data_IF_280523533979
#
_entry.id   IF_280523533979
#
_cell.length_a   1.000
_cell.length_b   1.000
_cell.length_c   1.000
_cell.angle_alpha   90.00
_cell.angle_beta   90.00
_cell.angle_gamma   90.00
#
_symmetry.space_group_name_H-M   'P 1'
#
loop_
_entity.id
_entity.type
_entity.pdbx_description
1 polymer ?
#
# COMPACT_ATOMS: atom_id res chain seq x y z
N UNK A 1 0.97 -6.15 15.18
CA UNK A 1 1.58 -4.58 15.76
C UNK A 1 1.73 -3.64 14.81
N UNK A 2 1.32 -2.43 14.66
CA UNK A 2 1.17 -1.45 14.11
C UNK A 2 2.10 -0.30 14.97
N UNK A 3 2.83 0.63 14.15
CA UNK A 3 3.24 1.69 14.25
C UNK A 3 3.08 2.62 13.15
N UNK A 4 2.75 3.83 13.84
CA UNK A 4 2.47 5.15 12.52
C UNK A 4 3.78 5.46 12.17
N UNK A 5 3.84 6.23 11.02
CA UNK A 5 5.29 6.42 10.64
C UNK A 5 4.84 8.46 10.20
N UNK A 6 5.87 9.09 10.42
CA UNK A 6 5.65 10.42 10.20
C UNK A 6 5.65 10.71 9.16
N UNK A 7 4.79 11.66 8.00
CA UNK A 7 5.16 11.71 6.67
C UNK A 7 6.18 12.23 6.28
N UNK A 8 6.64 12.76 6.93
CA UNK A 8 8.52 13.54 6.46
C UNK A 8 9.43 12.37 6.49
N UNK A 9 8.95 11.30 7.10
CA UNK A 9 9.88 9.62 7.11
C UNK A 9 9.54 8.92 5.87
N UNK A 10 8.95 9.26 5.67
CA UNK A 10 8.00 7.61 4.32
C UNK A 10 8.83 7.65 3.55
N UNK A 11 9.24 8.93 2.86
CA UNK A 11 10.12 8.89 1.59
C UNK A 11 11.20 7.77 2.18
N UNK A 12 12.09 8.54 2.65
CA UNK A 12 13.12 7.26 3.26
C UNK A 12 12.87 6.04 3.99
N UNK A 13 11.84 5.75 4.70
CA UNK A 13 11.22 4.90 5.22
C UNK A 13 11.19 3.72 4.07
N UNK A 14 10.16 4.33 2.83
CA UNK A 14 9.89 3.53 1.75
C UNK A 14 10.78 2.73 0.63
N UNK A 15 11.92 3.58 0.80
CA UNK A 15 13.44 3.53 0.03
C UNK A 15 14.04 1.98 0.48
N UNK A 16 13.98 1.70 1.80
CA UNK A 16 14.24 0.37 2.50
C UNK A 16 13.61 -0.60 1.78
N UNK A 17 12.53 -0.52 1.92
CA UNK A 17 11.01 -1.36 1.09
C UNK A 17 11.40 -1.61 -0.36
N UNK A 18 11.56 -0.63 -1.13
CA UNK A 18 11.59 -0.58 -2.79
C UNK A 18 10.66 0.30 -3.44
N UNK A 19 10.71 0.27 -4.80
CA UNK A 19 9.93 1.09 -5.45
C UNK A 19 8.89 0.53 -6.26
N UNK A 20 8.65 -1.37 -5.78
CA UNK A 20 7.85 -2.00 -5.93
C UNK A 20 6.62 -2.34 -5.25
N UNK A 21 5.99 -1.61 -4.77
CA UNK A 21 4.56 -1.64 -3.83
C UNK A 21 3.26 -2.16 -4.96
N UNK A 22 2.22 -2.70 -4.18
CA UNK A 22 1.15 -3.31 -4.40
C UNK A 22 0.33 -1.66 -4.37
N UNK A 23 -0.31 -1.41 -5.31
CA UNK A 23 -1.43 -0.35 -5.39
C UNK A 23 -3.00 -1.11 -5.29
N UNK A 24 -3.22 -0.67 -3.99
CA UNK A 24 -4.75 -0.86 -3.98
C UNK A 24 -5.60 0.17 -4.07
N UNK A 25 -6.86 -0.14 -4.69
CA UNK A 25 -7.50 0.95 -5.41
C UNK A 25 -9.35 -0.02 -4.91
N UNK A 26 -9.96 0.60 -5.13
CA UNK A 26 -11.21 -0.24 -4.99
C UNK A 26 -12.19 -0.25 -6.22
N UNK A 27 -12.62 -1.17 -6.45
CA UNK A 27 -13.17 -1.37 -8.22
C UNK A 27 -15.00 -0.34 -7.91
N UNK A 28 -15.37 -0.60 -8.66
CA UNK A 28 -17.09 0.07 -8.84
C UNK A 28 -18.17 -0.65 -8.11
N UNK A 29 -17.58 -2.37 -7.84
CA UNK A 29 -18.51 -2.99 -6.85
C UNK A 29 -17.82 -3.43 -5.60
N UNK A 30 -17.12 -2.24 -5.35
CA UNK A 30 -16.65 -2.23 -3.76
C UNK A 30 -15.61 -3.06 -3.41
N UNK A 31 -15.02 -4.06 -4.39
CA UNK A 31 -13.73 -4.81 -4.18
C UNK A 31 -12.66 -4.55 -4.14
N UNK A 32 -11.93 -4.49 -3.36
CA UNK A 32 -10.29 -3.98 -3.67
C UNK A 32 -9.90 -4.49 -4.64
N UNK A 33 -8.31 -3.86 -5.22
CA UNK A 33 -8.09 -4.32 -6.96
C UNK A 33 -7.13 -4.00 -6.25
N UNK A 34 -5.43 -4.77 -6.76
CA UNK A 34 -4.35 -4.56 -6.03
C UNK A 34 -3.56 -5.24 -7.67
N UNK A 35 -2.64 -4.26 -7.50
CA UNK A 35 -1.81 -4.62 -9.00
C UNK A 35 -0.14 -4.12 -8.37
N UNK A 36 1.03 -4.75 -8.36
CA UNK A 36 1.82 -4.18 -8.29
C UNK A 36 2.37 -3.04 -9.66
N UNK A 37 3.37 -2.35 -9.34
CA UNK A 37 3.07 -0.97 -9.72
C UNK A 37 4.98 -0.33 -8.87
N UNK A 38 4.75 0.58 -9.89
CA UNK A 38 6.61 1.11 -10.18
C UNK A 38 6.83 2.43 -9.36
N UNK A 39 6.85 2.96 -8.38
CA UNK A 39 6.71 4.34 -7.89
C UNK A 39 8.15 5.11 -8.31
N UNK A 40 7.39 6.24 -8.20
CA UNK A 40 8.76 7.38 -7.82
C UNK A 40 8.47 8.39 -7.10
N UNK A 41 9.26 8.84 -6.28
CA UNK A 41 8.91 10.08 -5.45
C UNK A 41 9.32 11.48 -6.21
N UNK A 42 8.45 12.17 -6.13
CA UNK A 42 8.75 13.82 -6.83
C UNK A 42 8.28 14.63 -5.27
N UNK A 43 9.20 14.86 -4.31
CA UNK A 43 9.26 15.57 -3.40
C UNK A 43 8.46 15.24 -2.32
N UNK A 44 7.01 15.02 -1.91
CA UNK A 44 6.55 14.34 -0.84
C UNK A 44 5.48 14.29 -1.70
N UNK A 45 5.40 13.82 -3.12
CA UNK A 45 4.49 12.99 -3.35
C UNK A 45 4.91 11.68 -4.37
N UNK A 46 4.15 10.83 -4.56
CA UNK A 46 4.32 9.85 -5.06
C UNK A 46 3.89 9.72 -6.22
N UNK A 47 4.26 9.58 -7.60
CA UNK A 47 4.18 9.21 -8.85
C UNK A 47 4.43 7.68 -9.11
N UNK A 48 3.30 7.19 -9.86
CA UNK A 48 3.41 5.67 -10.45
C UNK A 48 2.22 6.26 -11.59
N UNK A 49 2.71 4.72 -12.68
CA UNK A 49 1.69 4.21 -14.28
C UNK A 49 1.03 3.28 -13.35
N UNK A 50 -0.65 2.95 -13.90
CA UNK A 50 -0.76 1.50 -13.30
C UNK A 50 -1.80 1.59 -14.88
N UNK A 51 -2.70 0.36 -14.75
CA UNK A 51 -3.33 -0.24 -15.60
C UNK A 51 -4.99 1.04 -15.96
N UNK A 52 -5.30 0.36 -16.87
CA UNK A 52 -6.90 1.20 -16.72
C UNK A 52 -7.80 1.08 -15.85
N UNK A 53 -7.70 0.23 -15.14
CA UNK A 53 -8.72 -0.84 -14.08
C UNK A 53 -8.22 0.35 -13.11
N UNK A 54 -7.31 0.35 -12.23
CA UNK A 54 -6.59 0.84 -11.45
C UNK A 54 -6.69 2.67 -11.88
N UNK A 55 -5.79 3.16 -12.38
CA UNK A 55 -6.23 4.61 -12.96
C UNK A 55 -7.72 4.95 -13.00
N UNK A 56 -9.09 4.39 -13.35
CA UNK A 56 -10.34 4.59 -13.38
C UNK A 56 -11.12 4.46 -12.42
N UNK A 57 -10.14 3.54 -11.27
CA UNK A 57 -10.38 3.60 -9.82
C UNK A 57 -10.21 4.99 -9.46
N UNK A 58 -9.25 5.17 -9.31
CA UNK A 58 -8.47 6.54 -8.68
C UNK A 58 -9.31 7.66 -8.86
N UNK A 59 -9.73 7.65 -10.37
CA UNK A 59 -10.34 8.82 -10.94
C UNK A 59 -12.37 8.90 -10.14
N UNK A 60 -12.11 7.87 -10.43
CA UNK A 60 -13.78 7.31 -9.16
C UNK A 60 -14.15 8.16 -8.12
N UNK A 61 -13.06 7.18 -7.21
CA UNK A 61 -12.40 7.07 -6.15
C UNK A 61 -11.09 7.49 -5.55
N UNK A 62 -10.65 8.76 -5.45
CA UNK A 62 -9.32 9.11 -4.90
C UNK A 62 -8.87 8.58 -3.98
N UNK A 63 -9.11 7.72 -2.91
CA UNK A 63 -9.00 7.22 -1.90
C UNK A 63 -8.12 5.91 -2.12
N UNK A 64 -6.22 5.25 -2.18
CA UNK A 64 -5.87 4.53 -2.36
C UNK A 64 -4.94 3.98 -1.09
N UNK A 65 -3.89 2.77 -1.49
CA UNK A 65 -2.97 3.00 -0.61
C UNK A 65 -2.16 2.26 -0.99
N UNK A 66 -0.78 1.91 -1.00
CA UNK A 66 0.07 1.34 -1.55
C UNK A 66 0.62 0.31 -0.45
N UNK A 67 1.10 -0.87 -0.70
CA UNK A 67 1.33 -2.17 0.02
C UNK A 67 2.88 -2.28 -0.50
N UNK A 68 3.98 -1.97 0.80
CA UNK A 68 5.34 -2.59 0.11
C UNK A 68 5.22 -4.14 1.57
N UNK A 69 5.09 -5.47 0.78
CA UNK A 69 4.75 -6.66 1.76
C UNK A 69 6.12 -6.89 2.56
N UNK A 70 6.38 -7.40 3.47
CA UNK A 70 7.95 -7.56 4.18
C UNK A 70 8.93 -7.93 3.22
N UNK A 71 9.99 -7.63 3.96
CA UNK A 71 11.45 -7.57 3.00
C UNK A 71 11.58 -9.42 3.41
N UNK A 72 11.42 -9.61 4.76
CA UNK A 72 11.85 -10.78 5.25
C UNK A 72 10.44 -11.49 5.86
N UNK A 73 10.33 -12.66 5.96
CA UNK A 73 9.00 -13.39 6.73
C UNK A 73 9.28 -12.65 8.22
N UNK A 74 7.92 -12.38 8.23
CA UNK A 74 7.94 -12.32 9.80
C UNK A 74 7.78 -10.87 10.51
N UNK A 75 8.42 -9.72 9.06
CA UNK A 75 8.91 -8.57 9.10
C UNK A 75 7.68 -7.85 9.10
N UNK A 76 8.25 -6.37 8.80
CA UNK A 76 7.06 -5.34 8.91
C UNK A 76 6.56 -5.38 7.72
N UNK A 77 5.53 -4.94 7.30
CA UNK A 77 4.60 -4.91 5.65
C UNK A 77 4.73 -2.69 6.24
N UNK A 78 4.95 -2.40 5.12
CA UNK A 78 4.68 -0.28 4.62
C UNK A 78 3.59 -0.66 4.27
N UNK A 79 2.44 0.28 4.59
CA UNK A 79 1.07 0.48 4.19
C UNK A 79 1.33 1.82 4.12
N UNK A 80 1.10 2.62 3.32
CA UNK A 80 0.93 4.50 2.69
C UNK A 80 -0.59 4.50 2.32
N UNK A 81 -0.99 5.49 3.27
CA UNK A 81 -2.94 5.71 2.62
C UNK A 81 -2.57 6.68 2.26
N UNK A 82 -3.07 6.99 0.62
CA UNK A 82 -3.11 8.49 0.15
C UNK A 82 -4.17 8.76 -0.49
N UNK A 83 -4.53 9.93 -1.36
CA UNK A 83 -5.27 10.53 -2.38
C UNK A 83 -4.22 10.46 -3.64
N UNK A 84 -4.69 10.04 -4.31
CA UNK A 84 -4.81 10.30 -6.12
C UNK A 84 -5.36 10.76 -6.73
N UNK A 85 -4.33 11.58 -7.86
CA UNK A 85 -4.95 12.92 -8.97
C UNK A 85 -4.66 11.76 -10.47
N UNK A 86 -5.41 11.43 -11.16
CA UNK A 86 -4.90 11.04 -12.63
C UNK A 86 -4.84 12.71 -13.26
N UNK A 87 -3.61 12.10 -14.03
CA UNK A 87 -2.91 13.24 -14.40
C UNK A 87 -2.33 12.99 -15.77
N UNK A 88 -2.14 14.15 -16.65
CA UNK A 88 -1.48 13.78 -18.12
C UNK A 88 -2.30 13.05 -18.70
N UNK A 89 -2.38 12.78 -20.22
CA UNK A 89 -3.04 11.78 -21.40
C UNK A 89 -2.45 11.34 -22.29
N UNK A 90 -3.14 9.80 -23.00
CA UNK A 90 -2.77 9.23 -24.08
C UNK A 90 -1.71 8.06 -23.16
N UNK A 91 -0.57 8.20 -23.09
CA UNK A 91 0.44 7.53 -22.97
C UNK A 91 1.19 8.26 -21.66
N UNK A 92 0.81 9.02 -21.66
CA UNK A 92 1.71 10.23 -20.24
C UNK A 92 0.50 10.22 -19.14
N UNK A 93 -0.25 9.11 -19.32
CA UNK A 93 -1.30 8.97 -17.70
C UNK A 93 -0.67 8.66 -16.60
N UNK A 94 -0.29 9.33 -15.61
CA UNK A 94 -0.02 9.24 -14.46
C UNK A 94 -1.03 8.70 -13.20
N UNK A 95 -0.68 8.51 -12.08
CA UNK A 95 -1.03 9.07 -11.16
C UNK A 95 -0.40 9.96 -9.77
N UNK A 96 -1.06 10.82 -9.54
CA UNK A 96 -0.05 11.25 -8.12
C UNK A 96 -0.78 11.02 -7.18
N UNK A 97 -0.01 10.65 -6.52
CA UNK A 97 -0.26 10.38 -4.84
C UNK A 97 0.39 11.41 -3.63
N UNK A 98 -0.67 11.45 -2.67
CA UNK A 98 -0.04 12.33 -1.99
C UNK A 98 -0.54 11.53 -0.49
N UNK A 99 0.66 11.29 0.13
CA UNK A 99 0.54 10.56 1.15
C UNK A 99 -0.47 11.25 2.60
N UNK A 100 -1.39 10.48 3.02
CA UNK A 100 -2.07 11.13 4.32
C UNK A 100 -1.71 10.45 5.65
N UNK A 101 -1.27 8.99 5.17
CA UNK A 101 -0.50 8.02 6.79
C UNK A 101 0.22 7.22 5.73
N UNK A 102 0.79 6.81 7.47
CA UNK A 102 1.87 5.58 6.77
C UNK A 102 2.16 5.03 8.56
N UNK A 103 2.20 3.61 7.63
CA UNK A 103 2.31 2.99 9.27
C UNK A 103 2.85 1.56 8.66
N UNK A 104 3.40 1.01 9.84
CA UNK A 104 4.61 -0.35 9.38
C UNK A 104 3.62 -1.13 10.16
N UNK A 105 3.22 -2.65 9.96
CA UNK A 105 2.55 -3.42 10.29
C UNK A 105 3.01 -5.03 10.43
N UNK A 106 3.14 -5.55 11.24
CA UNK A 106 3.14 -6.81 11.45
C UNK A 106 2.38 -7.95 12.59
N UNK A 107 1.94 -9.33 11.88
CA UNK A 107 1.02 -9.80 12.83
C UNK A 107 1.88 -9.77 14.11
N UNK A 108 0.74 -9.51 15.51
CA UNK A 108 1.58 -9.41 16.73
C UNK A 108 1.59 -10.93 17.34
N UNK A 109 2.19 -11.39 17.59
CA UNK A 109 3.17 -12.88 18.24
C UNK A 109 2.98 -12.43 19.79
N UNK A 110 1.70 -13.12 20.59
CA UNK A 110 1.39 -13.38 22.02
C UNK A 110 1.31 -14.74 22.01
N UNK A 111 1.79 -14.55 23.58
CA UNK A 111 1.85 -16.28 24.16
C UNK A 111 0.69 -16.92 23.42
N UNK A 112 -0.50 -16.27 23.89
CA UNK A 112 -1.70 -16.65 23.51
C UNK A 112 -1.86 -17.59 22.15
N UNK A 113 -1.52 -16.56 21.18
CA UNK A 113 -1.60 -16.85 20.06
C UNK A 113 -0.60 -18.07 19.68
N UNK A 114 0.51 -17.95 20.22
CA UNK A 114 1.53 -18.88 19.84
C UNK A 114 0.72 -20.39 20.35
N UNK A 115 0.35 -20.46 21.40
CA UNK A 115 0.00 -21.66 22.09
C UNK A 115 -1.15 -22.19 21.53
N UNK A 116 -1.76 -21.35 20.78
CA UNK A 116 -2.54 -21.69 19.87
C UNK A 116 -2.53 -22.62 18.58
N UNK A 117 -1.15 -21.62 18.47
CA UNK A 117 -0.71 -22.30 16.81
C UNK A 117 -1.56 -21.75 16.13
N UNK A 118 -2.36 -20.79 16.33
CA UNK A 118 -3.00 -19.76 15.42
C UNK A 118 -2.83 -18.63 15.47
N UNK A 119 -4.06 -18.02 16.47
CA UNK A 119 -4.10 -16.56 16.50
C UNK A 119 -4.49 -15.94 14.92
N UNK A 120 -4.25 -14.82 14.89
CA UNK A 120 -5.09 -14.29 13.66
C UNK A 120 -3.77 -14.24 12.54
N UNK A 121 -2.85 -14.81 12.44
CA UNK A 121 -1.99 -14.84 11.30
C UNK A 121 -2.03 -16.37 10.46
N UNK A 122 -2.58 -17.52 11.86
CA UNK A 122 -2.72 -18.66 10.57
C UNK A 122 -4.49 -19.21 10.05
N UNK A 123 -4.86 -17.97 10.84
CA UNK A 123 -6.02 -18.40 9.70
C UNK A 123 -6.14 -18.29 9.50
N UNK A 124 -6.04 -18.06 8.57
CA UNK A 124 -6.69 -18.31 7.30
C UNK A 124 -6.61 -18.72 6.43
N UNK A 125 -7.16 -19.08 6.14
CA UNK A 125 -6.99 -19.96 5.19
C UNK A 125 -7.91 -20.44 5.44
N UNK A 126 -8.20 -20.23 5.64
CA UNK A 126 -9.53 -20.45 5.41
C UNK A 126 -9.73 -20.00 5.24
N UNK A 127 -9.60 -20.57 5.37
CA UNK A 127 -10.32 -19.97 5.09
C UNK A 127 -10.56 -20.42 5.43
#
# INVERSE_FOLDING_TARGET
>A
MSEALPIDQLRAESARFGTSPYLLTQNDDGRPHAVAVSIEWQGDRILTSAGSRSTANVAARPLLSLLWPPIEAGGYSLIVDGDGVVTGSGSDIRISITPTRGVMHRPGMSTASAARGCGSDCIPLLG
#
